data_IF_207707578184
#
_entry.id   IF_207707578184
#
_cell.length_a   1.000
_cell.length_b   1.000
_cell.length_c   1.000
_cell.angle_alpha   90.00
_cell.angle_beta   90.00
_cell.angle_gamma   90.00
#
_symmetry.space_group_name_H-M   'P 1'
#
loop_
_entity.id
_entity.type
_entity.pdbx_description
1 polymer ?
#
# COMPACT_ATOMS: atom_id res chain seq x y z
N UNK A 1 36.70 -19.95 -1.98
CA UNK A 1 37.56 -20.88 -2.00
C UNK A 1 38.09 -20.88 -3.34
N UNK A 2 39.11 -20.05 -4.00
CA UNK A 2 39.62 -20.30 -5.32
C UNK A 2 40.80 -19.91 -4.74
N UNK A 3 41.65 -21.15 -4.52
CA UNK A 3 42.97 -21.69 -4.41
C UNK A 3 43.88 -20.21 -5.32
N UNK A 4 44.79 -19.33 -4.62
CA UNK A 4 45.44 -18.28 -5.25
C UNK A 4 46.52 -19.11 -5.98
N UNK A 5 46.41 -19.71 -7.24
CA UNK A 5 46.94 -20.91 -8.00
C UNK A 5 48.07 -20.11 -8.87
N UNK A 6 48.06 -18.71 -9.04
CA UNK A 6 48.73 -17.70 -9.27
C UNK A 6 50.36 -17.44 -8.60
N UNK A 7 50.54 -18.10 -7.40
CA UNK A 7 51.54 -18.15 -6.54
C UNK A 7 52.66 -19.83 -6.88
N UNK A 8 51.91 -20.22 -7.05
CA UNK A 8 52.54 -21.86 -7.48
C UNK A 8 53.36 -21.38 -8.35
N UNK A 9 54.74 -22.30 -8.14
CA UNK A 9 56.33 -22.33 -9.15
C UNK A 9 55.46 -23.48 -10.35
N UNK A 10 54.62 -24.21 -10.19
CA UNK A 10 54.01 -25.21 -11.14
C UNK A 10 53.15 -24.35 -12.22
N UNK A 11 52.15 -23.58 -11.79
CA UNK A 11 51.87 -22.96 -12.82
C UNK A 11 52.69 -21.70 -13.24
N UNK A 12 53.54 -21.82 -12.90
CA UNK A 12 54.79 -20.55 -13.70
C UNK A 12 55.44 -21.34 -14.66
N UNK A 13 55.75 -22.84 -14.14
CA UNK A 13 56.38 -23.50 -15.55
C UNK A 13 55.30 -24.14 -16.99
N UNK A 14 53.83 -24.40 -16.07
CA UNK A 14 52.72 -24.20 -17.23
C UNK A 14 52.33 -23.24 -17.85
N UNK A 15 52.47 -21.87 -17.65
CA UNK A 15 51.75 -20.70 -18.14
C UNK A 15 53.21 -20.78 -18.98
N UNK A 16 54.40 -20.66 -18.36
CA UNK A 16 55.52 -20.32 -19.54
C UNK A 16 55.51 -21.49 -20.96
N UNK A 17 55.39 -22.86 -20.43
CA UNK A 17 55.70 -24.05 -21.48
C UNK A 17 54.08 -24.08 -22.65
N UNK A 18 52.99 -23.53 -22.18
CA UNK A 18 51.70 -23.66 -23.11
C UNK A 18 51.06 -22.22 -22.82
N UNK A 19 51.91 -21.30 -22.69
CA UNK A 19 51.19 -19.90 -22.47
C UNK A 19 49.54 -19.90 -22.37
N UNK A 20 49.31 -20.76 -21.05
CA UNK A 20 48.24 -20.74 -20.66
C UNK A 20 47.43 -19.52 -20.46
N UNK A 21 47.85 -18.78 -20.01
CA UNK A 21 47.11 -17.58 -20.01
C UNK A 21 46.42 -17.20 -21.10
N UNK A 22 47.12 -17.30 -22.13
CA UNK A 22 47.12 -16.77 -23.65
C UNK A 22 45.78 -17.72 -24.17
N UNK A 23 46.09 -18.64 -23.89
CA UNK A 23 44.74 -20.25 -24.24
C UNK A 23 43.70 -20.00 -23.77
N UNK A 24 44.13 -19.49 -22.11
CA UNK A 24 42.54 -19.01 -21.60
C UNK A 24 41.87 -18.33 -21.47
N UNK A 25 42.53 -16.64 -22.58
CA UNK A 25 42.16 -15.56 -22.73
C UNK A 25 41.32 -15.72 -24.48
N UNK A 26 42.18 -16.36 -25.27
CA UNK A 26 41.50 -17.02 -26.33
C UNK A 26 40.22 -17.62 -26.42
N UNK A 27 40.34 -18.96 -25.23
CA UNK A 27 38.85 -19.49 -24.97
C UNK A 27 37.64 -18.73 -24.47
N UNK A 28 38.38 -17.47 -23.40
CA UNK A 28 36.82 -17.09 -22.71
C UNK A 28 36.92 -15.61 -24.12
N UNK A 29 37.48 -15.31 -25.11
CA UNK A 29 36.90 -14.78 -26.10
C UNK A 29 36.50 -15.17 -27.12
N UNK A 30 36.60 -16.75 -27.15
CA UNK A 30 35.80 -17.49 -27.88
C UNK A 30 34.40 -17.90 -27.68
N UNK A 31 34.10 -17.88 -26.48
CA UNK A 31 32.91 -18.09 -25.58
C UNK A 31 31.93 -17.28 -25.55
N UNK A 32 32.78 -15.34 -25.17
CA UNK A 32 31.97 -14.47 -24.93
C UNK A 32 31.62 -14.47 -26.90
N UNK A 33 32.02 -14.14 -27.80
CA UNK A 33 31.76 -14.30 -29.18
C UNK A 33 30.89 -15.31 -29.66
N UNK A 34 30.39 -16.53 -28.89
CA UNK A 34 29.63 -17.58 -29.43
C UNK A 34 28.55 -17.20 -28.28
N UNK A 35 28.64 -16.92 -27.11
CA UNK A 35 27.40 -17.15 -26.19
C UNK A 35 27.34 -15.59 -25.46
N UNK A 36 28.41 -14.65 -25.44
CA UNK A 36 28.51 -13.19 -24.85
C UNK A 36 26.59 -12.80 -24.58
N UNK A 37 26.08 -12.53 -26.12
CA UNK A 37 24.86 -11.79 -26.35
C UNK A 37 23.68 -12.41 -25.69
N UNK A 38 24.12 -13.91 -25.21
CA UNK A 38 22.54 -14.69 -24.89
C UNK A 38 23.16 -14.69 -22.99
N UNK A 39 24.81 -14.09 -22.51
CA UNK A 39 24.49 -13.96 -21.07
C UNK A 39 23.59 -13.00 -20.22
N UNK A 40 23.00 -12.10 -21.14
CA UNK A 40 21.95 -11.26 -20.64
C UNK A 40 20.88 -11.73 -20.66
N UNK A 41 20.27 -12.56 -21.55
CA UNK A 41 18.76 -13.31 -21.00
C UNK A 41 19.08 -14.82 -19.97
N UNK A 42 19.75 -14.87 -19.70
CA UNK A 42 20.60 -15.99 -18.90
C UNK A 42 20.61 -15.82 -17.83
N UNK A 43 21.06 -14.30 -17.47
CA UNK A 43 20.83 -13.43 -16.09
C UNK A 43 19.53 -13.11 -15.90
N UNK A 44 18.82 -12.78 -16.82
CA UNK A 44 17.22 -12.14 -16.87
C UNK A 44 16.03 -13.46 -16.21
N UNK A 45 16.60 -14.50 -16.85
CA UNK A 45 15.91 -15.52 -16.57
C UNK A 45 15.77 -16.09 -14.86
N UNK A 46 17.17 -16.57 -14.56
CA UNK A 46 17.75 -16.24 -13.28
C UNK A 46 17.18 -15.70 -12.45
N UNK A 47 17.03 -14.20 -12.81
CA UNK A 47 16.57 -13.10 -11.88
C UNK A 47 14.37 -13.37 -11.46
N UNK A 48 14.30 -14.18 -13.09
CA UNK A 48 13.00 -13.96 -12.77
C UNK A 48 12.85 -15.02 -11.86
N UNK A 49 13.25 -16.62 -12.12
CA UNK A 49 13.51 -17.53 -10.62
C UNK A 49 13.13 -17.10 -9.90
N UNK A 50 14.26 -15.98 -9.64
CA UNK A 50 14.03 -15.81 -7.70
C UNK A 50 12.81 -15.05 -7.76
N UNK A 51 12.47 -14.22 -8.16
CA UNK A 51 11.86 -13.48 -8.08
C UNK A 51 10.24 -14.12 -7.84
N UNK A 52 9.91 -14.96 -8.66
CA UNK A 52 8.89 -15.67 -8.53
C UNK A 52 8.96 -16.78 -7.38
N UNK A 53 9.95 -17.15 -7.37
CA UNK A 53 10.68 -18.26 -6.03
C UNK A 53 10.41 -17.41 -4.31
N UNK A 54 10.31 -16.13 -4.91
CA UNK A 54 10.37 -15.30 -3.35
C UNK A 54 9.35 -15.19 -2.91
N UNK A 55 8.07 -14.90 -4.18
CA UNK A 55 7.00 -14.83 -3.68
C UNK A 55 5.88 -16.00 -3.55
N UNK A 56 6.41 -17.06 -4.04
CA UNK A 56 5.80 -18.31 -3.65
C UNK A 56 6.18 -18.54 -2.29
N UNK A 57 7.22 -18.25 -1.56
CA UNK A 57 7.87 -18.37 -0.34
C UNK A 57 6.67 -17.74 0.44
N UNK A 58 6.23 -16.73 0.91
CA UNK A 58 5.11 -16.44 1.28
C UNK A 58 4.09 -17.13 1.73
N UNK A 59 3.41 -18.07 1.06
CA UNK A 59 1.97 -19.02 0.86
C UNK A 59 2.71 -19.82 2.06
N UNK A 60 3.93 -20.30 1.85
CA UNK A 60 4.37 -21.11 2.69
C UNK A 60 4.99 -21.15 3.87
N UNK A 61 4.93 -19.60 4.42
CA UNK A 61 5.53 -18.75 5.74
C UNK A 61 3.33 -18.66 6.44
N UNK A 62 2.71 -18.36 5.41
CA UNK A 62 1.53 -18.42 5.72
C UNK A 62 0.48 -18.78 5.17
N UNK A 63 0.06 -20.06 5.21
CA UNK A 63 -0.83 -20.74 4.33
C UNK A 63 -2.16 -20.27 4.14
N UNK A 64 -2.59 -19.44 5.15
CA UNK A 64 -3.62 -18.61 5.50
C UNK A 64 -4.08 -17.85 4.50
N UNK A 65 -2.71 -16.97 4.05
CA UNK A 65 -2.78 -16.17 2.87
C UNK A 65 -3.63 -17.00 1.28
N UNK A 66 -4.44 -15.93 1.31
CA UNK A 66 -4.90 -16.36 -0.40
C UNK A 66 -4.20 -15.46 -1.83
N UNK A 67 -4.22 -16.26 -2.71
CA UNK A 67 -4.02 -15.81 -4.59
C UNK A 67 -4.71 -15.13 -4.61
N UNK A 68 -4.57 -13.47 -5.22
CA UNK A 68 -6.45 -12.57 -5.51
C UNK A 68 -6.86 -13.55 -6.65
N UNK A 69 -7.92 -12.90 -6.94
CA UNK A 69 -8.81 -13.07 -8.05
C UNK A 69 -8.62 -11.84 -8.92
N UNK A 70 -7.99 -12.05 -10.22
CA UNK A 70 -7.95 -10.54 -10.65
C UNK A 70 -9.17 -10.46 -11.57
N UNK A 71 -9.35 -8.95 -11.44
CA UNK A 71 -10.89 -8.77 -12.66
C UNK A 71 -10.90 -7.90 -13.49
N UNK A 72 -11.61 -7.96 -14.99
CA UNK A 72 -11.00 -7.07 -16.05
C UNK A 72 -11.76 -6.22 -16.15
N UNK A 73 -12.90 -5.74 -15.30
CA UNK A 73 -14.02 -5.36 -16.05
C UNK A 73 -14.85 -4.23 -15.07
N UNK A 74 -14.75 -4.44 -14.22
CA UNK A 74 -15.03 -2.95 -13.42
C UNK A 74 -14.02 -2.70 -12.04
N UNK A 75 -14.18 -1.62 -11.58
CA UNK A 75 -13.13 -1.29 -10.17
C UNK A 75 -13.77 -1.98 -9.42
N UNK A 76 -12.94 -2.70 -8.77
CA UNK A 76 -13.48 -3.83 -7.22
C UNK A 76 -12.83 -3.94 -6.80
N UNK A 77 -12.78 -3.94 -5.41
CA UNK A 77 -11.85 -4.60 -4.31
C UNK A 77 -12.67 -5.39 -3.35
N UNK A 78 -12.70 -6.58 -3.45
CA UNK A 78 -13.23 -7.77 -2.28
C UNK A 78 -12.40 -8.51 -1.37
N UNK A 79 -12.68 -8.38 0.16
CA UNK A 79 -11.38 -8.97 0.77
C UNK A 79 -12.05 -9.79 2.25
N UNK A 80 -12.02 -11.08 2.30
CA UNK A 80 -12.44 -11.25 3.58
C UNK A 80 -11.01 -12.03 4.53
N UNK A 81 -10.98 -11.25 6.03
CA UNK A 81 -10.06 -11.07 6.88
C UNK A 81 -8.89 -10.59 6.24
N UNK A 82 -8.87 -9.53 5.95
CA UNK A 82 -7.67 -8.68 5.58
C UNK A 82 -7.02 -7.79 6.55
N UNK A 83 -5.71 -8.46 6.72
CA UNK A 83 -4.79 -7.84 7.30
C UNK A 83 -3.34 -7.30 6.72
N UNK A 84 -2.85 -6.58 7.94
CA UNK A 84 -1.45 -5.78 7.61
C UNK A 84 -0.74 -6.77 7.23
N UNK A 85 0.17 -6.79 6.16
CA UNK A 85 1.03 -8.14 6.04
C UNK A 85 2.41 -8.06 7.07
N UNK A 86 2.58 -6.55 7.72
CA UNK A 86 3.77 -6.14 8.62
C UNK A 86 3.44 -6.13 9.91
N UNK A 87 2.33 -6.22 10.42
CA UNK A 87 1.79 -6.51 11.34
C UNK A 87 2.09 -8.14 12.33
N UNK A 88 2.46 -7.88 13.80
CA UNK A 88 2.33 -9.71 14.71
C UNK A 88 0.92 -10.08 14.24
N UNK A 89 1.31 -11.21 13.79
CA UNK A 89 -0.29 -12.12 13.43
C UNK A 89 -0.86 -12.12 14.82
N UNK A 90 -1.00 -12.24 15.95
CA UNK A 90 -0.87 -11.64 17.49
C UNK A 90 -2.13 -10.43 17.57
N UNK A 91 -1.36 -9.45 16.52
CA UNK A 91 -1.99 -8.10 16.91
C UNK A 91 -2.29 -7.37 15.77
N UNK A 92 -2.69 -8.18 14.57
CA UNK A 92 -3.43 -7.94 12.99
C UNK A 92 -4.69 -8.32 13.23
N UNK A 93 -5.39 -7.10 14.08
CA UNK A 93 -7.04 -7.60 13.50
C UNK A 93 -7.43 -7.22 12.11
N UNK A 94 -8.39 -8.53 11.62
CA UNK A 94 -8.83 -8.69 10.43
C UNK A 94 -9.64 -8.22 10.25
N UNK A 95 -9.96 -7.60 8.95
CA UNK A 95 -11.46 -6.86 8.81
C UNK A 95 -11.72 -7.29 7.06
N UNK A 96 -13.15 -7.24 6.88
CA UNK A 96 -13.65 -7.29 5.98
C UNK A 96 -13.62 -6.05 5.11
N UNK A 97 -13.76 -5.65 3.62
CA UNK A 97 -14.01 -5.08 2.80
C UNK A 97 -14.97 -5.10 1.44
N UNK A 98 -15.97 -4.24 1.03
CA UNK A 98 -16.44 -4.64 0.06
C UNK A 98 -16.30 -3.23 -1.12
N UNK A 99 -15.62 -3.10 -2.07
CA UNK A 99 -15.72 -1.88 -2.88
C UNK A 99 -16.24 -2.22 -4.34
N UNK A 100 -17.22 -1.63 -4.65
CA UNK A 100 -17.74 -1.80 -6.02
C UNK A 100 -17.55 -0.65 -6.70
N UNK A 101 -17.02 0.17 -7.53
CA UNK A 101 -17.47 1.64 -8.08
C UNK A 101 -17.79 2.92 -7.60
N UNK A 102 -17.05 2.17 -5.96
CA UNK A 102 -17.39 3.48 -4.91
C UNK A 102 -16.42 3.88 -4.01
N UNK A 103 -16.28 4.87 -3.49
CA UNK A 103 -15.17 5.40 -2.66
C UNK A 103 -16.11 5.64 -0.99
N UNK A 104 -14.28 5.27 -0.40
CA UNK A 104 -15.22 4.73 1.11
C UNK A 104 -14.10 5.92 1.86
N UNK A 105 -15.06 6.39 2.95
CA UNK A 105 -15.01 7.46 4.06
C UNK A 105 -14.58 6.69 5.17
N UNK A 106 -13.55 7.01 5.49
CA UNK A 106 -12.79 6.26 7.12
C UNK A 106 -13.32 7.45 8.08
N UNK A 107 -14.10 7.62 9.05
CA UNK A 107 -13.85 7.92 10.15
C UNK A 107 -13.55 7.11 12.01
N UNK A 108 -13.17 8.03 12.93
CA UNK A 108 -12.45 7.55 13.60
C UNK A 108 -11.68 8.56 14.71
N UNK A 109 -11.15 8.01 15.56
CA UNK A 109 -10.23 8.96 16.45
C UNK A 109 -8.98 8.83 15.64
N UNK A 110 -7.75 9.50 16.18
CA UNK A 110 -6.52 9.12 16.26
C UNK A 110 -5.71 8.03 16.75
N UNK A 111 -5.18 7.14 16.16
CA UNK A 111 -4.65 5.86 16.80
C UNK A 111 -5.73 4.59 16.35
N UNK A 112 -6.74 4.62 16.32
CA UNK A 112 -8.27 4.22 15.70
C UNK A 112 -7.83 2.80 14.89
N UNK A 113 -6.62 2.90 14.01
CA UNK A 113 -6.20 2.15 13.36
C UNK A 113 -6.18 2.19 11.82
N UNK A 114 -7.25 3.88 11.43
CA UNK A 114 -7.44 4.25 9.80
C UNK A 114 -6.12 3.99 9.05
N UNK A 115 -5.10 4.71 9.12
CA UNK A 115 -4.09 4.73 8.43
C UNK A 115 -3.40 3.46 7.91
N UNK A 116 -3.73 2.57 9.09
CA UNK A 116 -3.48 1.06 9.10
C UNK A 116 -4.01 0.16 8.28
N UNK A 117 -5.15 0.43 8.14
CA UNK A 117 -6.18 -0.41 7.99
C UNK A 117 -6.06 0.23 5.80
N UNK A 118 -5.79 1.93 5.74
CA UNK A 118 -5.57 1.83 3.97
C UNK A 118 -4.63 1.81 3.82
N UNK A 119 -3.50 1.48 4.59
CA UNK A 119 -1.96 0.77 4.07
C UNK A 119 -2.52 -0.91 4.12
N UNK A 120 -2.91 -1.58 5.00
CA UNK A 120 -3.31 -2.93 4.55
C UNK A 120 -3.87 -2.98 2.87
N UNK A 121 -4.78 -2.53 2.69
CA UNK A 121 -5.07 -2.16 1.48
C UNK A 121 -4.21 -2.04 0.33
N UNK A 122 -3.82 -1.00 0.60
CA UNK A 122 -3.03 -0.71 -0.80
C UNK A 122 -1.88 -1.53 -0.57
N UNK A 123 -0.90 -2.01 0.40
CA UNK A 123 0.32 -3.47 0.79
C UNK A 123 -0.05 -4.48 -0.43
N UNK A 124 -1.50 -4.97 0.21
CA UNK A 124 -2.28 -6.37 -0.30
C UNK A 124 -2.29 -6.02 -2.22
N UNK A 125 -3.09 -4.84 -2.76
CA UNK A 125 -2.82 -4.81 -3.96
C UNK A 125 -1.43 -4.47 -4.68
N UNK A 126 -0.20 -4.05 -3.99
CA UNK A 126 0.96 -4.05 -4.33
C UNK A 126 1.04 -5.61 -4.68
N UNK A 127 1.52 -6.24 -3.77
CA UNK A 127 1.44 -7.75 -3.63
C UNK A 127 0.50 -8.71 -4.69
N UNK A 128 -0.58 -8.33 -4.72
CA UNK A 128 -1.94 -9.05 -5.31
C UNK A 128 -1.31 -9.03 -7.17
N UNK A 129 -0.71 -7.51 -7.77
CA UNK A 129 -0.24 -7.09 -8.75
C UNK A 129 1.91 -7.74 -9.14
N UNK A 130 2.02 -7.67 -8.09
CA UNK A 130 3.42 -8.50 -8.14
C UNK A 130 2.80 -9.81 -8.57
N UNK A 131 1.78 -10.39 -8.07
CA UNK A 131 1.67 -12.17 -8.45
C UNK A 131 2.27 -12.82 -7.28
N UNK A 132 1.92 -12.38 -6.08
CA UNK A 132 1.74 -12.73 -4.96
C UNK A 132 1.07 -12.98 -4.09
N UNK A 133 1.08 -13.63 -2.88
CA UNK A 133 -0.28 -14.05 -2.14
C UNK A 133 -0.38 -12.65 -0.73
N UNK A 134 -1.51 -12.45 -0.76
CA UNK A 134 -2.05 -11.35 -0.24
C UNK A 134 -2.67 -11.72 1.71
N UNK A 135 -2.18 -11.29 2.30
CA UNK A 135 -2.56 -11.45 3.76
C UNK A 135 -4.36 -10.93 3.71
N UNK A 136 -4.81 -11.99 3.05
CA UNK A 136 -6.64 -12.27 3.34
C UNK A 136 -6.57 -13.33 3.21
N UNK A 137 -8.35 -14.07 3.54
CA UNK A 137 -8.89 -15.50 3.23
C UNK A 137 -9.06 -15.52 2.56
N UNK A 138 -9.50 -14.36 1.55
CA UNK A 138 -10.10 -14.25 0.22
C UNK A 138 -9.26 -12.52 -0.28
N UNK A 139 -8.96 -12.55 -1.62
CA UNK A 139 -8.74 -11.16 -1.85
C UNK A 139 -9.48 -11.04 -3.39
N UNK A 140 -10.39 -10.48 -4.26
CA UNK A 140 -10.96 -10.01 -5.13
C UNK A 140 -10.46 -8.88 -6.03
N UNK A 141 -9.81 -8.10 -6.38
CA UNK A 141 -9.36 -7.00 -7.09
C UNK A 141 -9.56 -6.61 -9.00
N UNK A 142 -9.36 -5.56 -9.23
CA UNK A 142 -9.05 -4.84 -10.37
C UNK A 142 -8.02 -4.60 -11.01
N UNK A 143 -7.27 -4.83 -11.92
CA UNK A 143 -5.84 -4.10 -11.93
C UNK A 143 -6.28 -2.71 -12.30
N UNK A 144 -5.63 -2.04 -11.40
CA UNK A 144 -5.77 -0.47 -11.11
C UNK A 144 -4.53 0.35 -10.81
N UNK A 145 -4.48 1.35 -11.33
CA UNK A 145 -3.30 2.52 -10.62
C UNK A 145 -3.88 2.75 -9.40
N UNK A 146 -2.66 2.43 -8.61
CA UNK A 146 -2.40 3.03 -7.14
C UNK A 146 -1.66 3.93 -6.52
N UNK A 147 -2.42 5.27 -6.36
CA UNK A 147 -2.42 6.20 -5.97
C UNK A 147 -1.94 6.75 -4.37
N UNK A 148 -0.94 7.35 -3.78
CA UNK A 148 -1.31 7.52 -2.67
C UNK A 148 -1.09 8.81 -2.04
N UNK A 149 -1.75 10.11 -0.86
CA UNK A 149 -1.28 10.53 -0.45
C UNK A 149 -1.36 10.39 1.24
N UNK A 150 -0.35 9.56 1.41
CA UNK A 150 0.10 9.33 3.02
C UNK A 150 1.29 9.91 3.54
N UNK A 151 1.56 10.12 4.80
CA UNK A 151 2.69 10.57 5.83
C UNK A 151 3.74 9.43 5.50
N UNK A 152 4.77 9.45 4.39
CA UNK A 152 5.86 8.77 5.25
C UNK A 152 6.47 9.87 6.06
N UNK A 153 6.87 9.22 7.28
CA UNK A 153 7.86 10.23 8.58
C UNK A 153 8.82 10.58 7.95
N UNK A 154 9.22 11.57 7.19
CA UNK A 154 10.22 12.65 6.73
C UNK A 154 10.41 14.14 6.87
N UNK A 155 11.47 14.52 8.12
CA UNK A 155 12.22 15.58 8.79
C UNK A 155 11.11 16.88 8.96
N UNK A 156 11.52 17.23 9.90
CA UNK A 156 10.31 18.12 11.01
C UNK A 156 10.77 19.69 10.66
N UNK A 157 11.26 19.52 9.21
CA UNK A 157 11.96 20.76 8.88
C UNK A 157 11.35 22.08 8.44
N UNK A 158 9.98 21.32 8.16
CA UNK A 158 9.08 22.38 6.69
C UNK A 158 7.57 22.49 6.31
N UNK A 159 7.16 23.12 7.69
CA UNK A 159 5.88 23.29 7.48
C UNK A 159 5.11 23.79 6.72
N UNK A 160 5.59 25.03 5.65
CA UNK A 160 4.95 25.14 4.62
C UNK A 160 5.18 24.60 2.87
N UNK A 161 6.45 23.31 3.58
CA UNK A 161 6.51 22.50 2.31
C UNK A 161 5.48 21.35 2.27
N UNK A 162 5.35 20.93 3.90
CA UNK A 162 4.86 20.08 3.62
C UNK A 162 3.00 19.92 3.53
N UNK A 163 2.28 20.73 3.42
CA UNK A 163 1.26 21.03 3.07
C UNK A 163 1.54 21.11 1.42
N UNK A 164 2.13 22.20 0.65
CA UNK A 164 2.23 22.23 -0.84
C UNK A 164 3.01 20.97 -1.49
N UNK A 165 3.40 19.81 -0.76
CA UNK A 165 3.76 19.27 -1.39
C UNK A 165 2.39 18.02 -1.01
N UNK A 166 1.67 17.95 -0.17
CA UNK A 166 0.28 17.28 -0.20
C UNK A 166 -0.27 18.07 -1.49
N UNK A 167 -0.67 19.09 -1.55
CA UNK A 167 -0.93 19.56 -2.09
C UNK A 167 -1.13 19.46 -3.97
N UNK A 168 0.28 19.33 -4.30
CA UNK A 168 1.58 18.38 -5.62
C UNK A 168 0.70 17.21 -5.56
N UNK A 169 0.72 16.19 -4.72
CA UNK A 169 0.19 14.91 -4.59
C UNK A 169 -1.32 14.81 -4.85
N UNK A 170 -1.79 16.03 -4.15
CA UNK A 170 -3.85 15.84 -4.27
C UNK A 170 -3.41 16.36 -5.57
N UNK A 171 -3.36 17.22 -6.10
CA UNK A 171 -3.34 17.32 -8.10
C UNK A 171 -2.87 16.54 -8.65
N UNK A 172 -1.58 15.40 -8.53
CA UNK A 172 -1.30 14.62 -9.25
C UNK A 172 -2.63 13.09 -9.62
N UNK A 173 -3.36 12.80 -8.61
CA UNK A 173 -4.27 12.48 -8.23
C UNK A 173 -5.60 13.04 -8.80
N UNK A 174 -5.70 13.86 -9.05
CA UNK A 174 -6.46 14.86 -9.71
C UNK A 174 -6.28 14.89 -11.36
N UNK A 175 -5.39 14.62 -11.51
CA UNK A 175 -4.60 14.89 -12.76
C UNK A 175 -4.59 13.46 -13.57
N UNK A 176 -4.13 12.34 -12.61
CA UNK A 176 -4.45 11.24 -12.87
C UNK A 176 -5.82 10.28 -13.50
N UNK A 177 -6.95 11.03 -12.65
CA UNK A 177 -7.87 10.78 -12.92
C UNK A 177 -8.43 11.35 -13.54
N UNK A 178 -8.61 12.00 -14.20
CA UNK A 178 -8.89 12.40 -15.94
C UNK A 178 -8.98 11.76 -17.08
N UNK A 179 -8.16 11.20 -16.55
CA UNK A 179 -7.85 10.29 -18.25
C UNK A 179 -9.05 8.77 -18.38
N UNK A 180 -9.59 8.69 -17.18
CA UNK A 180 -10.59 7.64 -17.50
C UNK A 180 -10.07 6.19 -17.14
N UNK A 181 -8.81 6.24 -16.88
CA UNK A 181 -7.95 4.79 -16.27
C UNK A 181 -8.61 4.43 -14.92
N UNK A 182 -8.75 2.77 -14.75
CA UNK A 182 -9.02 2.57 -13.95
C UNK A 182 -7.98 2.92 -12.38
N UNK A 183 -8.07 3.33 -11.52
CA UNK A 183 -7.93 3.52 -10.35
C UNK A 183 -7.82 3.81 -9.18
N UNK A 184 -7.37 3.81 -8.01
CA UNK A 184 -7.26 3.71 -6.63
C UNK A 184 -6.73 4.53 -6.24
N UNK A 185 -6.96 5.43 -5.67
CA UNK A 185 -6.74 6.33 -4.37
C UNK A 185 -6.88 5.97 -2.90
N UNK A 186 -5.47 6.27 -2.11
CA UNK A 186 -5.54 5.82 -0.78
C UNK A 186 -4.79 7.47 -0.11
N UNK A 187 -5.93 7.83 0.48
CA UNK A 187 -5.56 9.50 0.94
C UNK A 187 -5.98 9.55 2.39
N UNK A 188 -4.91 10.12 3.42
CA UNK A 188 -4.74 9.52 4.88
C UNK A 188 -4.95 11.17 5.37
N UNK A 189 -5.91 11.80 5.90
CA UNK A 189 -6.00 13.08 6.35
C UNK A 189 -5.47 14.00 5.92
N UNK A 190 -7.10 14.50 4.12
CA UNK A 190 -6.58 15.50 3.39
C UNK A 190 -6.36 16.63 4.24
N UNK A 191 -5.46 18.01 3.51
CA UNK A 191 -5.15 19.31 4.36
C UNK A 191 -5.15 19.14 5.28
N UNK A 192 -4.18 18.41 6.18
CA UNK A 192 -3.85 18.69 7.89
C UNK A 192 -3.28 20.43 8.46
N UNK A 193 -3.27 20.80 6.76
CA UNK A 193 -2.16 22.28 7.54
C UNK A 193 -2.89 23.39 7.81
N UNK A 194 -4.03 23.40 7.14
CA UNK A 194 -5.28 24.67 6.86
C UNK A 194 -6.30 24.73 8.13
N UNK A 195 -7.03 25.42 8.00
CA UNK A 195 -7.97 26.31 9.25
C UNK A 195 -8.79 25.07 8.54
N UNK A 196 -10.18 24.53 9.93
CA UNK A 196 -10.71 23.07 9.50
C UNK A 196 -11.84 23.88 8.71
N UNK A 197 -12.48 24.49 8.43
CA UNK A 197 -13.42 25.20 7.39
C UNK A 197 -12.55 24.87 6.23
N UNK A 198 -11.19 25.53 5.71
CA UNK A 198 -11.21 25.09 4.42
C UNK A 198 -10.52 24.28 4.09
N UNK A 199 -10.38 23.35 4.79
CA UNK A 199 -10.21 21.75 4.81
C UNK A 199 -10.86 20.88 4.27
N UNK A 200 -12.07 21.14 5.06
CA UNK A 200 -12.94 20.46 4.89
C UNK A 200 -14.09 20.18 3.35
N UNK A 201 -14.03 22.04 3.19
CA UNK A 201 -14.20 22.42 1.61
C UNK A 201 -13.59 22.21 0.65
N UNK A 202 -12.20 22.57 0.79
CA UNK A 202 -11.13 21.71 0.13
C UNK A 202 -11.50 20.13 -0.31
N UNK A 203 -11.56 19.41 0.71
CA UNK A 203 -11.66 18.01 0.61
C UNK A 203 -12.75 17.68 -0.05
N UNK A 204 -13.85 18.50 0.47
CA UNK A 204 -14.84 17.82 -0.46
C UNK A 204 -15.01 18.29 -1.78
N UNK A 205 -14.30 19.39 -2.20
CA UNK A 205 -14.15 19.48 -3.72
C UNK A 205 -13.75 18.57 -4.60
N UNK A 206 -12.01 18.42 -3.82
CA UNK A 206 -11.49 17.14 -4.43
C UNK A 206 -11.78 15.91 -4.80
N UNK A 207 -12.67 15.66 -3.66
CA UNK A 207 -13.80 14.20 -4.00
C UNK A 207 -14.64 14.18 -4.52
N UNK A 208 -15.32 15.17 -4.56
CA UNK A 208 -16.31 15.29 -5.73
C UNK A 208 -15.83 15.33 -6.97
N UNK A 209 -14.82 15.95 -7.50
CA UNK A 209 -14.06 16.02 -8.83
C UNK A 209 -13.91 14.95 -8.60
N UNK A 210 -12.71 14.02 -7.83
CA UNK A 210 -12.74 12.31 -8.26
C UNK A 210 -13.56 11.27 -8.51
N UNK A 211 -14.95 11.31 -7.57
CA UNK A 211 -15.57 11.21 -8.28
C UNK A 211 -16.34 10.87 -9.44
N UNK A 212 -16.86 12.28 -9.73
CA UNK A 212 -16.77 13.08 -11.33
C UNK A 212 -15.89 12.01 -12.51
N UNK A 213 -15.09 11.85 -12.09
CA UNK A 213 -13.99 11.30 -13.04
C UNK A 213 -13.90 9.67 -13.14
N UNK A 214 -14.94 9.61 -12.14
CA UNK A 214 -14.98 7.66 -11.84
C UNK A 214 -14.13 6.94 -11.32
N UNK A 215 -13.07 7.83 -10.22
CA UNK A 215 -12.24 7.29 -9.59
C UNK A 215 -12.68 6.82 -8.24
N UNK A 216 -11.88 5.28 -7.71
CA UNK A 216 -12.51 4.93 -6.14
C UNK A 216 -10.91 5.16 -5.61
N UNK A 217 -11.42 5.27 -4.02
CA UNK A 217 -10.76 5.23 -3.22
C UNK A 217 -11.01 5.55 -1.72
N UNK A 218 -10.09 5.24 -1.24
CA UNK A 218 -10.03 5.23 0.51
C UNK A 218 -9.79 6.48 0.97
N UNK A 219 -10.45 6.99 2.05
CA UNK A 219 -10.11 8.11 2.77
C UNK A 219 -9.93 8.22 4.06
N UNK A 220 -9.39 7.86 4.99
CA UNK A 220 -8.88 8.31 6.25
C UNK A 220 -9.15 9.98 6.74
N UNK A 221 -9.97 10.31 7.60
CA UNK A 221 -10.24 11.69 8.02
C UNK A 221 -10.73 11.85 9.54
N UNK A 222 -11.10 13.13 10.31
CA UNK A 222 -11.27 12.86 11.85
C UNK A 222 -12.73 13.99 11.39
N UNK A 223 -12.93 14.33 10.47
CA UNK A 223 -13.88 15.71 9.87
C UNK A 223 -14.96 14.65 9.22
N UNK A 224 -16.10 14.98 10.38
CA UNK A 224 -17.54 14.08 10.57
C UNK A 224 -18.40 14.54 9.43
N UNK A 225 -17.87 16.11 8.69
CA UNK A 225 -18.60 16.52 7.82
C UNK A 225 -18.28 16.02 6.53
N UNK A 226 -17.18 15.39 6.44
CA UNK A 226 -17.04 14.86 5.17
C UNK A 226 -18.19 13.56 4.86
N UNK A 227 -18.58 12.55 5.61
CA UNK A 227 -19.03 11.93 5.92
C UNK A 227 -20.63 12.53 5.31
N UNK A 228 -21.37 13.55 5.00
CA UNK A 228 -21.76 14.14 4.17
C UNK A 228 -22.00 14.02 3.05
N UNK A 229 -21.08 13.34 2.48
CA UNK A 229 -20.84 12.89 0.76
C UNK A 229 -21.33 12.09 0.48
N UNK A 230 -21.77 10.85 1.51
CA UNK A 230 -22.73 9.72 1.18
C UNK A 230 -23.85 9.75 0.96
N UNK A 231 -24.50 11.03 1.53
CA UNK A 231 -25.79 11.55 0.44
C UNK A 231 -25.87 12.05 -0.86
N UNK A 232 -24.78 12.36 -1.44
CA UNK A 232 -24.45 12.64 -2.66
C UNK A 232 -24.64 11.39 -3.87
N UNK A 233 -26.02 11.12 -3.92
CA UNK A 233 -25.84 9.64 -4.51
C UNK A 233 -25.13 9.47 -5.97
N UNK A 234 -25.23 10.90 -6.78
CA UNK A 234 -24.40 10.91 -7.75
C UNK A 234 -22.42 10.36 -7.42
N UNK A 235 -22.15 10.84 -6.26
CA UNK A 235 -20.81 10.59 -5.93
C UNK A 235 -20.35 8.98 -5.51
N UNK A 236 -21.48 8.17 -5.31
CA UNK A 236 -21.05 7.03 -4.71
C UNK A 236 -19.74 6.67 -3.44
N UNK A 237 -19.97 7.42 -2.36
CA UNK A 237 -19.21 7.80 -1.45
C UNK A 237 -20.16 6.43 -0.34
N UNK A 238 -19.40 5.57 0.05
CA UNK A 238 -19.93 5.09 1.58
C UNK A 238 -19.01 5.08 2.79
N UNK A 239 -19.70 5.42 4.25
CA UNK A 239 -18.80 5.84 5.47
C UNK A 239 -18.76 4.87 5.99
N UNK A 240 -17.63 4.53 6.46
CA UNK A 240 -17.04 3.57 7.50
C UNK A 240 -16.62 4.42 8.56
N UNK A 241 -16.06 3.31 10.09
CA UNK A 241 -15.77 4.09 11.03
C UNK A 241 -14.62 3.30 11.99
N UNK A 242 -13.93 2.99 13.06
CA UNK A 242 -13.68 2.90 13.70
C UNK A 242 -13.93 3.49 14.98
N UNK A 243 -13.87 2.50 16.17
CA UNK A 243 -14.64 2.76 17.38
C UNK A 243 -13.70 2.90 18.73
N UNK A 244 -13.77 3.78 19.27
CA UNK A 244 -13.12 3.69 20.98
C UNK A 244 -14.07 3.02 21.55
N UNK A 245 -13.44 2.42 22.49
CA UNK A 245 -14.08 1.49 23.83
C UNK A 245 -13.40 2.35 25.08
N UNK A 246 -14.36 2.62 26.00
CA UNK A 246 -13.55 3.55 27.63
C UNK A 246 -13.52 1.87 28.17
N UNK A 247 -12.54 1.62 28.89
CA UNK A 247 -12.62 0.31 29.92
C UNK A 247 -11.41 1.06 31.35
N UNK A 248 -12.00 0.52 32.27
CA UNK A 248 -11.16 1.07 33.38
C UNK A 248 -10.76 2.28 33.39
N UNK A 249 -11.58 3.08 32.58
CA UNK A 249 -10.64 4.63 32.75
C UNK A 249 -9.29 5.32 31.46
N UNK A 250 -9.25 3.90 30.57
CA UNK A 250 -8.18 3.94 29.20
C UNK A 250 -9.03 3.54 28.38
N UNK A 251 -8.54 4.30 27.38
CA UNK A 251 -9.17 4.36 25.89
C UNK A 251 -8.35 3.52 25.72
N UNK A 252 -9.86 1.97 24.64
CA UNK A 252 -9.13 0.59 23.93
C UNK A 252 -9.92 0.99 22.75
N UNK A 253 -8.83 0.23 21.66
CA UNK A 253 -9.22 -0.23 20.55
C UNK A 253 -9.74 -1.23 19.92
N UNK A 254 -10.63 -1.66 19.38
CA UNK A 254 -11.11 -3.26 19.13
C UNK A 254 -10.46 -3.30 17.33
N UNK A 255 -10.04 -1.82 16.43
CA UNK A 255 -9.71 -1.69 15.43
C UNK A 255 -10.59 -3.05 14.61
N UNK A 256 -11.97 -2.61 14.82
CA UNK A 256 -12.73 -2.81 13.52
C UNK A 256 -13.32 -2.42 12.89
N UNK A 257 -13.51 -2.20 11.64
CA UNK A 257 -13.78 -1.37 10.32
C UNK A 257 -15.96 -1.69 10.90
N UNK A 258 -16.26 -0.54 10.53
CA UNK A 258 -17.66 -0.98 11.19
C UNK A 258 -18.34 0.13 9.64
N UNK A 259 -19.79 -0.28 9.06
CA UNK A 259 -20.31 0.45 8.39
C UNK A 259 -20.59 1.63 8.58
N UNK A 260 -21.72 2.57 8.26
CA UNK A 260 -22.01 4.48 8.46
C UNK A 260 -20.48 4.60 9.27
N UNK A 261 -21.20 6.17 9.42
CA UNK A 261 -21.19 7.08 10.36
C UNK A 261 -20.80 6.77 11.61
N UNK A 262 -20.04 7.16 12.54
CA UNK A 262 -19.78 7.28 13.95
C UNK A 262 -21.35 7.63 14.44
N UNK A 263 -22.23 6.42 15.29
CA UNK A 263 -23.17 7.50 16.22
C UNK A 263 -23.28 7.91 17.36
N UNK A 264 -21.87 7.71 18.11
CA UNK A 264 -21.08 7.61 19.50
C UNK A 264 -20.49 8.88 19.35
N UNK A 265 -20.78 9.99 20.37
CA UNK A 265 -20.18 11.26 20.64
C UNK A 265 -18.88 11.07 22.16
N UNK A 266 -17.93 10.77 21.41
CA UNK A 266 -16.79 11.06 22.69
C UNK A 266 -17.38 11.75 23.86
N UNK A 267 -17.20 13.31 23.56
CA UNK A 267 -17.49 13.94 23.99
C UNK A 267 -18.32 14.06 25.37
N UNK A 268 -19.19 12.79 24.76
CA UNK A 268 -20.62 12.80 26.02
C UNK A 268 -20.25 11.90 27.09
N UNK A 269 -19.04 11.06 26.96
CA UNK A 269 -18.58 10.23 27.93
C UNK A 269 -17.34 10.36 28.44
N UNK A 270 -16.39 11.74 27.83
CA UNK A 270 -15.14 12.30 28.30
C UNK A 270 -15.75 13.40 29.46
N UNK A 271 -16.73 14.21 28.90
CA UNK A 271 -17.61 14.91 29.91
C UNK A 271 -18.21 14.28 31.28
N UNK A 272 -18.84 12.69 31.27
CA UNK A 272 -19.23 12.40 32.33
C UNK A 272 -17.61 11.55 32.97
N UNK A 273 -16.82 11.17 32.51
CA UNK A 273 -15.60 10.64 33.13
C UNK A 273 -14.76 12.12 33.88
N UNK A 274 -14.81 13.10 33.56
CA UNK A 274 -14.18 14.38 34.44
C UNK A 274 -15.77 15.12 35.46
N UNK A 275 -16.61 14.70 35.04
CA UNK A 275 -17.64 15.01 36.15
C UNK A 275 -18.62 16.47 35.86
N UNK A 276 -18.10 16.61 34.16
CA UNK A 276 -18.80 17.68 34.39
C UNK A 276 -20.16 17.20 33.32
N UNK A 277 -20.90 16.65 34.40
CA UNK A 277 -22.58 16.92 33.81
C UNK A 277 -23.39 17.53 33.96
N UNK A 278 -24.14 17.72 33.26
CA UNK A 278 -25.58 18.53 33.86
C UNK A 278 -26.20 17.60 33.50
#
# INVERSE_FOLDING_TARGET
GAIDMNRSMFYLIINIGLLWDIQCAVRVAQWKSRYGDQVGCWLRVIGIMEALGSLAVITHIHPDWAYPEIEDQEQVISAGDLGHPLLPPDKCVRNNIDIDNDSCIVTGSNMSGKSTWLRAIGINLVLAYAGGAVCAAKFRCSVMDLYTSMEIRDDLLEGVSTFYAELKRINMILQHSRRGQPMIYLIDEIFRGTNSLDRITGAQVVLRKLSQNGAIGLLSTHDFELCELEKEVWANFRNYHFQEHYTNGSIAFDYKLRSGRCSTSNARYLMKMVGIED
#
